data_IF_571193659835
#
_entry.id   IF_571193659835
#
_cell.length_a   1.000
_cell.length_b   1.000
_cell.length_c   1.000
_cell.angle_alpha   90.00
_cell.angle_beta   90.00
_cell.angle_gamma   90.00
#
_symmetry.space_group_name_H-M   'P 1'
#
loop_
_entity.id
_entity.type
_entity.pdbx_description
1 polymer ?
#
# COMPACT_ATOMS: atom_id res chain seq x y z
N UNK A 1 -19.06 5.25 -25.43
CA UNK A 1 -18.31 5.55 -24.45
C UNK A 1 -18.24 4.14 -23.79
N UNK A 2 -17.26 3.64 -22.62
CA UNK A 2 -16.89 2.80 -21.96
C UNK A 2 -17.51 2.62 -20.79
N UNK A 3 -17.90 1.57 -20.09
CA UNK A 3 -18.72 1.20 -18.71
C UNK A 3 -17.46 1.42 -17.91
N UNK A 4 -18.49 1.62 -16.11
CA UNK A 4 -17.95 1.81 -15.26
C UNK A 4 -17.99 0.58 -14.27
N UNK A 5 -16.57 -0.24 -13.95
CA UNK A 5 -16.75 -1.51 -13.16
C UNK A 5 -16.82 -0.59 -11.64
N UNK A 6 -17.77 -0.63 -10.75
CA UNK A 6 -17.67 0.09 -9.52
C UNK A 6 -17.66 -1.13 -8.30
N UNK A 7 -16.99 -1.68 -7.49
CA UNK A 7 -16.68 -2.27 -6.26
C UNK A 7 -17.41 -1.54 -5.17
N UNK A 8 -17.51 -1.89 -4.17
CA UNK A 8 -17.46 -1.62 -2.72
C UNK A 8 -16.60 -2.88 -2.22
N UNK A 9 -15.33 -1.96 -2.11
CA UNK A 9 -13.93 -3.13 -1.04
C UNK A 9 -14.79 -3.05 0.27
N UNK A 10 -14.61 -4.48 1.37
CA UNK A 10 -14.41 -4.58 2.24
C UNK A 10 -13.14 -3.77 2.56
N UNK A 11 -12.41 -3.45 3.87
CA UNK A 11 -11.40 -2.60 4.14
C UNK A 11 -9.64 -3.84 3.75
N UNK A 12 -9.79 -3.38 2.16
CA UNK A 12 -8.48 -4.12 1.70
C UNK A 12 -7.28 -3.43 1.38
N UNK A 13 -6.91 -2.67 3.09
CA UNK A 13 -5.65 -2.62 3.40
C UNK A 13 -5.86 -4.11 3.73
N UNK A 14 -5.16 -5.00 2.71
CA UNK A 14 -4.35 -6.50 2.53
C UNK A 14 -3.30 -6.31 3.89
N UNK A 15 -4.12 -6.76 5.06
CA UNK A 15 -3.00 -7.14 6.35
C UNK A 15 -3.44 -6.08 7.92
N UNK A 16 -4.56 -5.83 7.75
CA UNK A 16 -5.24 -4.96 9.11
C UNK A 16 -5.63 -6.36 9.73
N UNK A 17 -5.18 -7.17 10.58
CA UNK A 17 -5.74 -8.23 11.05
C UNK A 17 -6.74 -7.58 12.36
N UNK A 18 -8.20 -7.13 11.96
CA UNK A 18 -9.43 -6.78 12.71
C UNK A 18 -10.16 -6.72 11.27
N UNK A 19 -10.28 -8.13 10.74
CA UNK A 19 -11.72 -8.89 9.94
C UNK A 19 -12.41 -8.08 11.64
N UNK A 20 -12.92 -6.74 11.59
CA UNK A 20 -13.89 -7.06 12.89
C UNK A 20 -15.37 -7.13 11.43
N UNK A 21 -15.29 -8.19 11.04
CA UNK A 21 -17.21 -8.86 10.65
C UNK A 21 -17.65 -9.36 11.83
N UNK A 22 -16.98 -9.43 12.58
CA UNK A 22 -18.04 -9.59 13.85
C UNK A 22 -18.04 -9.09 14.81
N UNK A 23 -18.20 -7.79 14.32
CA UNK A 23 -18.78 -6.31 15.69
C UNK A 23 -19.85 -5.79 14.95
N UNK A 24 -20.66 -5.38 15.53
CA UNK A 24 -22.00 -4.49 14.78
C UNK A 24 -21.20 -3.34 13.74
N UNK A 25 -19.93 -2.23 14.79
CA UNK A 25 -19.07 -1.42 13.90
C UNK A 25 -19.27 -1.73 12.56
N UNK A 26 -18.38 -2.92 12.38
CA UNK A 26 -17.68 -3.43 10.61
C UNK A 26 -19.08 -3.58 9.78
N UNK A 27 -19.95 -4.22 10.81
CA UNK A 27 -21.52 -4.11 9.72
C UNK A 27 -21.70 -3.35 9.10
N UNK A 28 -22.12 -1.86 10.06
CA UNK A 28 -22.55 -1.09 9.76
C UNK A 28 -21.44 -0.02 9.13
N UNK A 29 -20.37 0.16 8.75
CA UNK A 29 -19.32 0.35 7.85
C UNK A 29 -19.79 -0.18 6.76
N UNK A 30 -19.85 -1.50 6.15
CA UNK A 30 -20.15 -1.76 4.91
C UNK A 30 -21.51 -1.45 4.65
N UNK A 31 -22.35 -1.44 4.92
CA UNK A 31 -23.61 -0.53 4.82
C UNK A 31 -23.65 0.88 4.14
N UNK A 32 -22.77 1.91 5.26
CA UNK A 32 -22.76 3.22 4.03
C UNK A 32 -21.93 2.76 3.19
N UNK A 33 -21.05 1.94 3.14
CA UNK A 33 -19.78 2.13 2.40
C UNK A 33 -20.87 1.38 0.47
N UNK A 34 -22.13 0.63 1.17
CA UNK A 34 -22.77 -0.42 0.29
C UNK A 34 -23.96 0.82 -0.18
N UNK A 35 -24.56 1.80 0.60
CA UNK A 35 -25.31 2.61 0.34
C UNK A 35 -24.94 4.04 -0.35
N UNK A 36 -23.74 4.08 -0.28
CA UNK A 36 -23.02 5.35 -0.82
C UNK A 36 -22.61 4.64 -2.60
N UNK A 37 -22.46 3.20 -2.69
CA UNK A 37 -22.27 2.80 -3.89
C UNK A 37 -23.66 2.44 -5.06
N UNK A 38 -24.67 2.29 -4.38
CA UNK A 38 -25.85 1.99 -5.20
C UNK A 38 -26.68 3.38 -5.26
N UNK A 39 -26.34 4.49 -4.48
CA UNK A 39 -26.68 5.79 -4.62
C UNK A 39 -25.96 6.77 -6.26
N UNK A 40 -24.43 6.00 -5.55
CA UNK A 40 -23.30 6.46 -7.01
C UNK A 40 -24.05 5.46 -8.23
N UNK A 41 -23.83 4.62 -8.13
CA UNK A 41 -24.96 3.92 -9.61
C UNK A 41 -25.31 4.68 -10.23
N UNK A 42 -26.47 4.62 -9.22
CA UNK A 42 -28.09 5.25 -9.35
C UNK A 42 -27.90 6.91 -9.98
N UNK A 43 -26.96 8.18 -9.92
CA UNK A 43 -26.88 8.77 -10.34
C UNK A 43 -26.14 8.95 -11.69
N UNK A 44 -24.86 8.27 -11.55
CA UNK A 44 -24.09 7.62 -12.88
C UNK A 44 -24.90 7.20 -14.20
N UNK A 45 -25.80 6.30 -14.00
CA UNK A 45 -27.57 5.29 -14.66
C UNK A 45 -28.26 7.26 -15.54
N UNK A 46 -28.34 7.75 -14.16
CA UNK A 46 -28.89 9.34 -14.29
C UNK A 46 -28.57 10.02 -15.70
N UNK A 47 -27.15 10.03 -16.02
CA UNK A 47 -26.20 10.73 -16.36
C UNK A 47 -26.17 10.00 -18.20
N UNK A 48 -26.83 8.60 -18.15
CA UNK A 48 -26.62 7.58 -19.38
C UNK A 48 -25.12 6.86 -19.09
N UNK A 49 -24.70 6.81 -18.19
CA UNK A 49 -22.99 6.26 -17.97
C UNK A 49 -23.47 4.61 -17.79
N UNK A 50 -22.65 3.69 -18.35
CA UNK A 50 -22.99 2.31 -18.42
C UNK A 50 -22.20 2.15 -16.96
N UNK A 51 -22.66 1.17 -16.46
CA UNK A 51 -22.16 0.20 -15.22
C UNK A 51 -22.30 -1.01 -15.17
N UNK A 52 -21.30 -1.45 -14.70
CA UNK A 52 -20.84 -3.35 -14.26
C UNK A 52 -20.59 -2.99 -12.69
N UNK A 53 -21.34 -4.32 -12.32
CA UNK A 53 -21.20 -4.52 -10.62
C UNK A 53 -20.74 -5.60 -10.44
N UNK A 54 -19.64 -6.05 -9.80
CA UNK A 54 -19.30 -7.73 -9.36
C UNK A 54 -20.28 -8.12 -8.21
N UNK A 55 -20.49 -9.03 -7.96
CA UNK A 55 -21.30 -9.76 -6.80
C UNK A 55 -20.38 -9.62 -5.56
N UNK A 56 -21.31 -8.69 -4.42
CA UNK A 56 -20.92 -8.38 -3.38
C UNK A 56 -20.16 -9.75 -2.29
N UNK A 57 -20.13 -11.10 -3.04
CA UNK A 57 -20.14 -12.40 -2.19
C UNK A 57 -18.71 -12.77 -3.01
N UNK A 58 -18.38 -11.84 -3.74
CA UNK A 58 -16.84 -12.50 -4.85
C UNK A 58 -15.73 -11.81 -3.65
N UNK A 59 -14.70 -12.65 -3.23
CA UNK A 59 -13.46 -12.23 -2.77
C UNK A 59 -12.34 -11.11 -3.42
N UNK A 60 -11.40 -10.92 -3.68
CA UNK A 60 -10.98 -9.47 -4.30
C UNK A 60 -9.96 -10.15 -5.11
N UNK A 61 -9.83 -11.55 -5.24
CA UNK A 61 -9.30 -12.53 -6.26
C UNK A 61 -10.44 -12.21 -7.31
N UNK A 62 -11.32 -12.87 -7.27
CA UNK A 62 -12.45 -13.23 -7.84
C UNK A 62 -13.24 -12.02 -8.40
N UNK A 63 -13.58 -10.81 -7.74
CA UNK A 63 -14.01 -10.00 -8.25
C UNK A 63 -12.66 -8.89 -9.56
N UNK A 64 -11.61 -9.28 -9.21
CA UNK A 64 -10.36 -8.85 -10.24
C UNK A 64 -10.93 -9.75 -11.48
N UNK A 65 -10.76 -11.13 -11.54
CA UNK A 65 -11.05 -11.86 -12.19
C UNK A 65 -12.66 -11.85 -13.32
N UNK A 66 -13.58 -11.81 -12.10
CA UNK A 66 -14.96 -10.98 -13.25
C UNK A 66 -14.94 -9.66 -13.20
N UNK A 67 -14.25 -8.32 -13.01
CA UNK A 67 -13.96 -7.05 -14.21
C UNK A 67 -13.11 -7.50 -15.49
N UNK A 68 -11.84 -8.23 -15.14
CA UNK A 68 -10.95 -8.82 -16.14
C UNK A 68 -11.77 -9.51 -17.39
N UNK A 69 -12.49 -10.04 -17.04
CA UNK A 69 -12.97 -11.37 -18.15
C UNK A 69 -14.17 -10.12 -18.97
N UNK A 70 -14.79 -8.89 -18.68
CA UNK A 70 -15.63 -8.55 -18.58
C UNK A 70 -15.53 -6.99 -19.46
N UNK A 71 -14.10 -6.83 -19.02
CA UNK A 71 -13.79 -5.55 -19.36
C UNK A 71 -12.97 -5.22 -20.66
N UNK A 72 -13.35 -4.41 -21.80
CA UNK A 72 -12.93 -3.40 -22.97
C UNK A 72 -12.04 -2.47 -22.72
N UNK A 73 -11.01 -2.24 -23.93
CA UNK A 73 -9.85 -1.10 -23.85
C UNK A 73 -10.54 0.40 -23.51
N UNK A 74 -11.84 0.62 -23.07
CA UNK A 74 -12.99 1.70 -23.00
C UNK A 74 -12.97 2.01 -21.75
N UNK A 75 -13.25 0.77 -21.00
CA UNK A 75 -13.73 0.70 -19.43
C UNK A 75 -12.92 1.18 -18.61
N UNK A 76 -13.74 1.50 -17.16
CA UNK A 76 -12.56 2.05 -16.41
C UNK A 76 -13.07 1.38 -14.88
N UNK A 77 -12.13 1.12 -13.72
CA UNK A 77 -12.88 0.46 -12.58
C UNK A 77 -12.25 1.42 -11.18
N UNK A 78 -13.54 1.82 -10.67
CA UNK A 78 -13.79 2.24 -9.05
C UNK A 78 -14.08 0.95 -8.13
N UNK A 79 -13.15 1.01 -7.14
CA UNK A 79 -13.43 0.64 -6.11
C UNK A 79 -13.36 1.74 -5.24
N UNK A 80 -14.82 1.81 -4.36
CA UNK A 80 -15.22 2.18 -3.12
C UNK A 80 -14.86 1.56 -1.54
N UNK A 81 -13.91 2.59 -0.85
CA UNK A 81 -13.58 1.77 0.71
C UNK A 81 -13.74 2.93 1.86
N UNK A 82 -13.11 2.24 2.65
CA UNK A 82 -13.57 2.77 4.13
C UNK A 82 -12.36 2.52 4.89
N UNK A 83 -11.51 3.42 5.64
CA UNK A 83 -10.16 3.03 6.17
C UNK A 83 -11.22 3.12 7.64
N UNK A 84 -10.27 1.77 8.70
CA UNK A 84 -10.51 1.78 9.91
C UNK A 84 -9.67 1.40 10.58
N UNK A 85 -8.44 3.10 10.79
CA UNK A 85 -7.26 3.08 11.41
C UNK A 85 -7.91 3.38 13.02
N UNK A 86 -7.24 3.26 13.60
CA UNK A 86 -7.62 3.40 15.13
C UNK A 86 -7.29 4.77 15.74
N UNK A 87 -6.41 5.82 14.86
CA UNK A 87 -5.87 6.60 14.95
C UNK A 87 -7.35 7.87 14.38
N UNK A 88 -8.24 8.55 15.65
CA UNK A 88 -8.89 8.83 15.45
C UNK A 88 -8.88 10.36 14.54
N UNK A 89 -7.88 11.24 14.46
CA UNK A 89 -7.16 12.11 14.18
C UNK A 89 -7.46 12.16 12.81
N UNK A 90 -7.17 10.84 12.00
CA UNK A 90 -6.81 10.75 10.42
C UNK A 90 -8.32 11.16 10.08
N UNK A 91 -8.20 11.83 9.05
CA UNK A 91 -9.90 12.11 8.71
C UNK A 91 -9.36 12.39 7.31
N UNK A 92 -10.81 12.66 6.35
CA UNK A 92 -10.40 12.76 4.96
C UNK A 92 -10.61 11.89 3.72
N UNK A 93 -10.61 12.10 2.60
CA UNK A 93 -10.79 10.99 1.39
C UNK A 93 -9.11 11.09 0.50
N UNK A 94 -8.54 9.73 0.33
CA UNK A 94 -7.54 9.76 -0.77
C UNK A 94 -7.78 8.85 -1.94
N UNK A 95 -7.38 8.59 -3.05
CA UNK A 95 -7.25 7.72 -3.77
C UNK A 95 -5.91 7.07 -4.07
N UNK A 96 -5.82 5.95 -4.36
CA UNK A 96 -4.99 4.93 -4.30
C UNK A 96 -4.66 4.61 -6.20
N UNK A 97 -3.58 4.69 -6.06
CA UNK A 97 -2.70 4.14 -8.26
C UNK A 97 -1.91 3.23 -8.06
N UNK A 98 -1.43 2.75 -9.27
CA UNK A 98 -0.70 1.91 -9.31
C UNK A 98 0.53 2.79 -9.40
N UNK A 99 1.77 2.39 -8.63
CA UNK A 99 3.30 2.98 -8.49
C UNK A 99 3.67 3.18 -10.32
N UNK A 100 4.60 4.69 -10.46
CA UNK A 100 4.75 4.87 -11.82
C UNK A 100 4.10 4.63 -13.22
N UNK A 101 2.68 5.33 -12.68
CA UNK A 101 1.81 5.47 -13.46
C UNK A 101 1.35 6.96 -13.40
N UNK A 102 1.84 7.96 -14.11
CA UNK A 102 1.64 9.60 -14.52
C UNK A 102 0.28 9.60 -14.68
N UNK A 103 -0.46 8.70 -15.76
CA UNK A 103 -1.80 9.09 -16.28
C UNK A 103 -2.78 8.85 -14.99
N UNK A 104 -2.48 7.80 -14.41
CA UNK A 104 -3.35 7.15 -13.26
C UNK A 104 -3.13 7.95 -12.20
N UNK A 105 -2.36 8.58 -11.75
CA UNK A 105 -1.85 9.63 -10.88
C UNK A 105 -2.76 10.86 -11.29
N UNK A 106 -2.82 11.28 -12.24
CA UNK A 106 -3.98 12.65 -12.45
C UNK A 106 -5.67 12.07 -12.66
N UNK A 107 -5.59 11.01 -12.80
CA UNK A 107 -6.81 10.40 -12.57
C UNK A 107 -7.55 10.31 -11.47
N UNK A 108 -6.18 10.05 -10.61
CA UNK A 108 -7.10 9.85 -8.94
C UNK A 108 -6.75 11.12 -8.40
N UNK A 109 -6.15 11.83 -8.82
CA UNK A 109 -6.28 13.28 -8.47
C UNK A 109 -7.61 14.06 -9.00
N UNK A 110 -8.38 13.99 -10.08
CA UNK A 110 -9.62 14.43 -10.80
C UNK A 110 -10.57 14.11 -9.47
N UNK A 111 -10.56 12.72 -9.57
CA UNK A 111 -11.88 12.14 -8.70
C UNK A 111 -11.71 12.72 -6.94
N UNK A 112 -10.52 12.99 -6.73
CA UNK A 112 -10.56 12.79 -4.83
C UNK A 112 -10.00 14.49 -5.20
N UNK A 113 -10.05 15.73 -5.74
CA UNK A 113 -10.56 17.00 -6.01
C UNK A 113 -11.81 17.49 -6.47
N UNK A 114 -12.47 16.63 -7.49
CA UNK A 114 -13.91 16.54 -7.57
C UNK A 114 -15.10 16.11 -6.53
N UNK A 115 -14.60 15.07 -5.55
CA UNK A 115 -15.17 14.70 -4.06
C UNK A 115 -15.09 15.73 -3.07
N UNK A 116 -13.66 16.30 -2.59
CA UNK A 116 -13.72 17.55 -1.66
C UNK A 116 -14.14 19.12 -2.24
N UNK A 117 -14.31 19.37 -3.93
CA UNK A 117 -14.95 20.20 -4.30
C UNK A 117 -16.01 20.36 -3.72
N UNK A 118 -16.94 19.30 -3.87
CA UNK A 118 -18.37 19.30 -3.92
C UNK A 118 -18.60 18.81 -2.25
N UNK A 119 -17.73 18.19 -1.00
CA UNK A 119 -17.61 17.94 0.24
C UNK A 119 -16.48 18.65 0.83
N UNK A 120 -15.94 19.93 0.95
CA UNK A 120 -15.41 20.94 1.34
C UNK A 120 -15.04 20.35 2.90
N UNK A 121 -15.77 19.94 3.18
CA UNK A 121 -15.93 19.52 5.15
C UNK A 121 -15.00 18.53 5.22
N UNK A 122 -14.58 17.82 4.24
CA UNK A 122 -13.62 16.47 3.96
C UNK A 122 -12.28 16.86 3.80
N UNK A 123 -11.30 16.61 4.70
CA UNK A 123 -10.08 16.81 4.01
C UNK A 123 -9.01 16.10 2.92
N UNK A 124 -8.92 16.83 1.64
CA UNK A 124 -8.53 16.36 0.25
C UNK A 124 -6.76 15.77 0.90
N UNK A 125 -6.67 14.21 1.11
CA UNK A 125 -5.24 13.74 1.29
C UNK A 125 -4.32 13.72 0.34
N UNK A 126 -5.18 14.10 -1.25
CA UNK A 126 -4.72 13.57 -2.96
C UNK A 126 -4.66 11.97 -2.91
N UNK A 127 -3.98 11.87 -4.28
CA UNK A 127 -3.94 10.89 -4.69
C UNK A 127 -2.27 10.06 -4.20
N UNK A 128 -2.40 8.73 -4.20
CA UNK A 128 -1.21 8.11 -3.16
C UNK A 128 -1.15 6.84 -4.10
N UNK A 129 0.34 6.43 -4.42
CA UNK A 129 0.73 5.33 -4.57
C UNK A 129 0.35 4.24 -4.06
N UNK A 130 -0.17 3.01 -5.03
CA UNK A 130 -0.06 1.81 -3.98
C UNK A 130 1.02 1.32 -3.09
N UNK A 131 2.21 1.36 -3.36
CA UNK A 131 3.04 1.25 -2.54
C UNK A 131 3.04 2.03 -1.36
N UNK A 132 2.48 2.88 -1.44
CA UNK A 132 2.13 3.20 0.56
C UNK A 132 0.85 2.28 1.60
N UNK A 133 0.44 1.33 0.79
CA UNK A 133 -0.56 0.34 0.96
C UNK A 133 0.06 -0.29 2.11
N UNK A 134 -0.57 -0.48 3.22
CA UNK A 134 0.37 -1.58 4.32
C UNK A 134 0.95 -2.40 4.04
N UNK A 135 0.92 -2.69 2.93
CA UNK A 135 1.85 -4.11 2.24
C UNK A 135 2.41 -4.19 1.16
N UNK A 136 2.28 -2.80 1.37
CA UNK A 136 3.26 -1.88 -0.08
C UNK A 136 2.42 -2.40 -1.75
N UNK A 137 1.23 -2.98 -1.49
CA UNK A 137 0.35 -3.07 -2.78
C UNK A 137 -0.96 -3.00 -2.85
N UNK A 138 -1.36 -2.55 -4.10
CA UNK A 138 -3.05 -2.75 -4.01
C UNK A 138 -3.36 -3.08 -5.10
N UNK A 139 -3.93 -4.70 -4.87
CA UNK A 139 -3.84 -5.92 -5.83
C UNK A 139 -5.37 -5.06 -7.00
N UNK A 140 -6.37 -4.51 -6.34
CA UNK A 140 -6.95 -3.55 -7.88
C UNK A 140 -6.68 -2.69 -8.24
N UNK A 141 -5.00 -2.00 -8.14
CA UNK A 141 -4.37 -1.13 -8.64
C UNK A 141 -3.61 -1.52 -9.51
N UNK A 142 -3.36 -3.30 -9.51
CA UNK A 142 -2.01 -3.94 -10.08
C UNK A 142 -2.67 -4.82 -10.99
N UNK A 143 -4.00 -5.62 -11.10
CA UNK A 143 -3.94 -6.58 -11.70
C UNK A 143 -5.63 -6.63 -12.18
N UNK A 144 -6.21 -5.57 -12.08
CA UNK A 144 -7.00 -4.72 -13.59
C UNK A 144 -6.36 -4.66 -14.15
N UNK A 145 -7.14 -4.82 -15.70
CA UNK A 145 -6.34 -4.75 -16.86
C UNK A 145 -6.63 -3.60 -17.58
N UNK A 146 -7.92 -2.79 -17.04
CA UNK A 146 -8.23 -1.29 -17.46
C UNK A 146 -7.63 -0.34 -16.44
N UNK A 147 -7.71 0.99 -16.96
CA UNK A 147 -7.54 1.86 -15.65
C UNK A 147 -8.58 1.25 -14.79
N UNK A 148 -7.88 1.63 -13.25
CA UNK A 148 -8.35 1.06 -12.26
C UNK A 148 -7.80 2.37 -11.01
N UNK A 149 -8.89 2.78 -10.51
CA UNK A 149 -8.48 3.55 -8.93
C UNK A 149 -9.56 2.98 -7.18
N UNK A 150 -8.62 3.05 -6.48
CA UNK A 150 -8.91 2.53 -5.10
C UNK A 150 -9.71 4.37 -4.58
N UNK A 151 -10.60 4.32 -4.17
CA UNK A 151 -10.84 5.92 -3.51
C UNK A 151 -11.36 5.26 -2.13
N UNK A 152 -10.68 5.80 -0.91
CA UNK A 152 -10.81 5.72 0.43
C UNK A 152 -11.62 6.94 0.86
N UNK A 153 -13.10 6.52 1.16
CA UNK A 153 -13.87 7.60 1.35
C UNK A 153 -13.95 8.51 2.36
N UNK A 154 -13.36 8.07 3.41
CA UNK A 154 -13.26 8.49 5.05
C UNK A 154 -12.83 7.25 5.40
N UNK A 155 -12.67 8.20 6.85
CA UNK A 155 -11.73 7.18 8.34
C UNK A 155 -13.38 6.37 9.23
N UNK A 156 -13.74 5.20 9.23
CA UNK A 156 -14.71 4.78 9.62
C UNK A 156 -14.87 5.39 11.25
N UNK A 157 -13.69 5.62 11.84
CA UNK A 157 -13.80 5.74 13.29
C UNK A 157 -13.97 7.09 13.55
N UNK A 158 -14.09 8.09 13.25
CA UNK A 158 -14.17 9.59 13.20
C UNK A 158 -15.77 9.81 13.12
N UNK A 159 -16.15 10.18 14.26
CA UNK A 159 -17.76 10.55 14.48
C UNK A 159 -18.05 11.64 13.26
N UNK A 160 -17.26 12.35 13.26
CA UNK A 160 -17.66 13.55 12.25
C UNK A 160 -17.60 13.03 10.86
N UNK A 161 -16.68 12.08 10.07
CA UNK A 161 -16.65 11.77 9.04
C UNK A 161 -17.57 10.55 8.50
N UNK A 162 -17.82 9.97 9.54
CA UNK A 162 -19.11 9.16 9.17
C UNK A 162 -20.32 10.03 9.47
N UNK A 163 -20.59 10.83 9.94
CA UNK A 163 -21.79 11.77 10.35
C UNK A 163 -22.20 12.78 8.67
N UNK A 164 -20.71 12.80 8.07
CA UNK A 164 -20.59 13.83 7.08
C UNK A 164 -21.02 12.72 5.76
N UNK A 165 -21.03 11.29 6.06
CA UNK A 165 -21.22 10.73 4.77
C UNK A 165 -22.28 9.93 4.98
N UNK A 166 -23.20 9.96 5.81
CA UNK A 166 -24.45 10.15 6.39
C UNK A 166 -25.39 10.97 5.70
N UNK A 167 -25.03 12.54 6.20
CA UNK A 167 -26.14 13.54 5.94
C UNK A 167 -25.82 14.30 4.94
N UNK A 168 -24.57 14.22 4.06
CA UNK A 168 -24.05 14.56 3.09
C UNK A 168 -23.64 13.55 1.92
N UNK A 169 -24.03 12.20 1.65
CA UNK A 169 -24.17 11.54 0.83
C UNK A 169 -24.43 11.49 -0.65
N UNK A 170 -25.44 12.18 -1.01
CA UNK A 170 -25.94 12.67 -2.03
C UNK A 170 -24.66 13.56 -2.52
N UNK A 171 -24.24 14.62 -1.80
CA UNK A 171 -22.90 15.30 -2.45
C UNK A 171 -21.65 14.77 -2.54
N UNK A 172 -21.38 13.47 -1.63
CA UNK A 172 -20.07 12.58 -2.25
C UNK A 172 -20.26 11.81 -3.75
N UNK A 173 -21.73 11.66 -3.73
CA UNK A 173 -21.80 10.47 -4.95
C UNK A 173 -21.74 11.83 -5.83
N UNK A 174 -22.66 12.38 -6.42
CA UNK A 174 -22.57 13.77 -7.01
C UNK A 174 -20.79 14.20 -7.75
N UNK A 175 -20.23 14.42 -6.21
CA UNK A 175 -18.69 14.65 -6.22
C UNK A 175 -17.74 13.47 -7.26
N UNK A 176 -18.14 12.11 -7.05
CA UNK A 176 -17.18 11.23 -7.53
C UNK A 176 -18.04 11.17 -8.84
N UNK A 177 -18.96 11.35 -9.30
CA UNK A 177 -19.47 11.45 -10.08
C UNK A 177 -19.12 11.79 -11.25
N UNK A 178 -19.21 13.65 -10.61
CA UNK A 178 -18.15 14.27 -11.44
C UNK A 178 -16.80 14.16 -12.41
N UNK A 179 -16.23 13.55 -10.57
CA UNK A 179 -14.82 12.77 -11.41
C UNK A 179 -14.38 11.71 -12.12
N UNK A 180 -15.23 10.96 -11.89
CA UNK A 180 -15.40 9.63 -12.95
C UNK A 180 -15.95 9.96 -14.21
N UNK A 181 -17.30 10.99 -14.49
CA UNK A 181 -17.66 11.48 -16.06
C UNK A 181 -16.19 12.36 -16.61
N UNK A 182 -15.47 13.06 -15.75
CA UNK A 182 -14.31 13.77 -16.35
C UNK A 182 -13.20 13.14 -16.79
N UNK A 183 -12.69 11.66 -15.68
CA UNK A 183 -11.54 10.35 -15.85
C UNK A 183 -12.33 9.72 -17.03
N UNK A 184 -13.35 9.16 -17.50
CA UNK A 184 -13.78 8.66 -18.70
C UNK A 184 -13.47 9.77 -19.81
N UNK A 185 -13.98 10.89 -19.96
CA UNK A 185 -13.60 11.45 -21.10
C UNK A 185 -12.09 11.73 -21.13
N UNK A 186 -11.16 11.91 -20.59
CA UNK A 186 -10.39 11.83 -20.27
C UNK A 186 -9.52 10.54 -21.31
N UNK A 187 -10.09 9.34 -20.42
CA UNK A 187 -9.56 8.00 -21.29
C UNK A 187 -10.25 7.68 -22.59
N UNK A 188 -11.07 8.73 -23.32
CA UNK A 188 -11.34 8.26 -24.15
C UNK A 188 -11.00 8.79 -25.20
N UNK A 189 -10.13 10.38 -24.89
CA UNK A 189 -8.95 10.90 -25.84
C UNK A 189 -7.77 10.35 -25.76
N UNK A 190 -7.05 9.52 -24.78
CA UNK A 190 -5.86 9.21 -24.43
C UNK A 190 -5.90 7.39 -25.23
N UNK A 191 -7.17 7.07 -25.53
CA UNK A 191 -7.03 5.70 -26.47
C UNK A 191 -8.04 5.92 -27.50
N UNK A 192 -6.99 6.10 -28.79
CA UNK A 192 -7.49 6.29 -30.07
C UNK A 192 -8.82 5.41 -30.65
N UNK A 193 -10.26 5.71 -30.40
CA UNK A 193 -11.63 5.37 -30.71
C UNK A 193 -11.25 5.19 -31.92
N UNK A 194 -11.74 3.69 -32.80
CA UNK A 194 -12.16 3.83 -33.85
C UNK A 194 -13.97 3.98 -33.74
N UNK A 195 -14.49 5.20 -34.67
CA UNK A 195 -15.88 4.90 -35.15
C UNK A 195 -15.96 4.30 -36.32
N UNK A 196 -17.31 3.52 -35.75
CA UNK A 196 -18.07 2.51 -36.95
C UNK A 196 -18.39 3.46 -38.33
N UNK A 197 -17.72 4.15 -38.99
CA UNK A 197 -17.92 4.53 -40.47
C UNK A 197 -17.45 3.41 -41.31
N UNK A 198 -18.11 2.44 -41.62
CA UNK A 198 -17.60 1.83 -42.94
C UNK A 198 -17.15 0.73 -42.68
N UNK A 199 -18.14 -0.61 -43.11
CA UNK A 199 -17.61 -2.01 -42.68
C UNK A 199 -16.61 -2.08 -43.73
N UNK A 200 -15.17 -2.07 -43.34
CA UNK A 200 -14.49 -3.19 -44.08
C UNK A 200 -13.28 -4.16 -43.10
N UNK A 201 -13.13 -4.94 -43.06
CA UNK A 201 -12.98 -5.66 -41.78
C UNK A 201 -11.23 -5.50 -41.92
N UNK A 202 -10.73 -4.89 -41.53
CA UNK A 202 -9.38 -4.47 -41.28
C UNK A 202 -8.98 -4.44 -39.83
N UNK A 203 -9.30 -5.05 -38.97
CA UNK A 203 -8.51 -5.22 -37.19
C UNK A 203 -7.31 -4.25 -37.08
N UNK A 204 -7.28 -3.04 -37.26
CA UNK A 204 -5.82 -2.74 -37.34
C UNK A 204 -5.27 -2.96 -36.01
N UNK A 205 -4.08 -3.56 -36.22
CA UNK A 205 -3.30 -4.12 -35.35
C UNK A 205 -2.81 -2.87 -33.78
N UNK A 206 -3.36 -3.48 -32.64
CA UNK A 206 -3.32 -2.48 -31.22
C UNK A 206 -1.71 -2.56 -31.64
N UNK A 207 -1.06 -1.17 -31.45
CA UNK A 207 0.41 -1.05 -31.20
C UNK A 207 0.57 0.16 -30.28
N UNK A 208 1.26 -0.98 -29.37
CA UNK A 208 1.83 -0.17 -27.88
C UNK A 208 3.11 1.03 -28.33
N UNK A 209 3.16 2.26 -27.46
CA UNK A 209 4.42 2.86 -27.74
C UNK A 209 5.42 2.18 -26.93
N UNK A 210 6.44 2.42 -27.54
CA UNK A 210 8.03 1.42 -26.69
C UNK A 210 8.60 2.18 -26.12
N UNK A 211 9.25 1.78 -25.40
CA UNK A 211 10.21 2.40 -23.98
C UNK A 211 11.40 1.70 -24.24
N UNK A 212 12.33 2.66 -23.46
CA UNK A 212 14.03 2.17 -23.33
C UNK A 212 13.81 1.43 -21.73
N UNK A 213 14.93 1.10 -21.69
CA UNK A 213 14.74 0.46 -20.68
C UNK A 213 16.90 0.99 -20.15
N UNK A 214 16.91 0.95 -18.83
CA UNK A 214 17.83 0.85 -18.18
C UNK A 214 17.76 0.39 -17.07
N UNK A 215 19.24 -0.83 -17.71
CA UNK A 215 19.50 -1.91 -15.65
C UNK A 215 20.48 -1.40 -15.34
N UNK A 216 20.42 -1.13 -14.03
CA UNK A 216 21.73 -0.92 -13.23
C UNK A 216 22.95 0.26 -13.71
N UNK A 217 22.07 1.20 -14.29
CA UNK A 217 22.94 2.27 -15.13
C UNK A 217 23.26 2.31 -16.43
N UNK A 218 22.73 1.47 -17.26
CA UNK A 218 23.37 0.87 -18.73
C UNK A 218 22.01 0.71 -19.66
N UNK A 219 21.97 0.91 -20.86
CA UNK A 219 21.34 0.89 -21.74
C UNK A 219 20.66 -0.50 -22.04
N UNK A 220 19.70 -1.37 -21.96
CA UNK A 220 19.09 -2.14 -22.01
C UNK A 220 18.41 -2.40 -23.56
N UNK A 221 19.32 -3.43 -24.53
CA UNK A 221 18.78 -3.46 -25.96
C UNK A 221 17.86 -3.55 -26.19
N UNK A 222 16.77 -4.33 -25.78
CA UNK A 222 15.25 -4.94 -26.01
C UNK A 222 14.51 -3.78 -25.51
N UNK A 223 13.29 -3.54 -25.78
CA UNK A 223 12.02 -2.34 -25.53
C UNK A 223 11.26 -2.99 -25.02
N UNK A 224 10.63 -2.22 -24.16
CA UNK A 224 9.44 -2.12 -23.40
C UNK A 224 8.42 -1.63 -23.94
N UNK A 225 6.91 -2.06 -23.39
CA UNK A 225 5.63 -1.41 -24.16
C UNK A 225 5.15 -0.33 -23.04
N UNK A 226 4.61 1.02 -23.53
CA UNK A 226 3.47 1.50 -22.45
C UNK A 226 2.16 0.71 -22.79
N UNK A 227 1.27 0.41 -21.70
CA UNK A 227 -0.20 0.09 -22.35
C UNK A 227 -1.17 0.58 -20.92
N UNK A 228 -1.78 1.52 -21.41
CA UNK A 228 -2.72 2.20 -20.62
C UNK A 228 -2.16 3.09 -19.28
N UNK A 229 -0.75 3.48 -20.14
CA UNK A 229 0.23 4.25 -18.61
C UNK A 229 1.13 3.24 -17.85
N UNK A 230 0.66 1.84 -18.09
CA UNK A 230 1.68 1.20 -17.25
C UNK A 230 2.79 0.80 -18.01
N UNK A 231 3.95 0.44 -17.23
CA UNK A 231 5.01 -0.05 -18.00
C UNK A 231 5.34 -1.38 -18.21
N UNK A 232 5.48 -2.02 -19.28
CA UNK A 232 5.80 -3.48 -19.03
C UNK A 232 7.54 -3.90 -20.24
N UNK A 233 7.90 -4.63 -19.59
CA UNK A 233 9.17 -5.39 -19.82
C UNK A 233 9.03 -6.40 -20.78
N UNK A 234 9.77 -7.37 -21.43
CA UNK A 234 9.78 -8.72 -22.06
C UNK A 234 9.98 -9.43 -21.04
N UNK A 235 9.58 -10.78 -21.18
CA UNK A 235 9.61 -11.38 -19.80
C UNK A 235 11.11 -12.28 -20.01
N UNK A 236 12.03 -12.34 -21.40
CA UNK A 236 13.41 -12.73 -21.40
C UNK A 236 14.37 -11.64 -20.09
N UNK A 237 13.69 -10.82 -20.67
CA UNK A 237 14.00 -9.45 -19.34
C UNK A 237 14.03 -10.17 -17.92
N UNK A 238 13.17 -10.56 -17.68
CA UNK A 238 12.79 -11.08 -16.33
C UNK A 238 13.77 -12.60 -16.10
N UNK A 239 13.71 -13.34 -16.74
CA UNK A 239 14.04 -14.58 -16.95
C UNK A 239 16.01 -14.46 -17.02
N UNK A 240 16.60 -13.18 -17.59
CA UNK A 240 17.74 -12.60 -17.48
C UNK A 240 18.22 -12.35 -15.91
N UNK A 241 17.44 -11.94 -15.49
CA UNK A 241 17.57 -11.56 -14.07
C UNK A 241 17.39 -12.43 -12.87
N UNK A 242 16.95 -13.94 -13.52
CA UNK A 242 16.92 -14.89 -11.98
C UNK A 242 15.91 -15.24 -11.87
N UNK A 243 14.64 -14.11 -11.92
CA UNK A 243 13.54 -14.12 -11.41
C UNK A 243 12.17 -15.31 -12.43
N UNK A 244 12.06 -15.90 -11.53
CA UNK A 244 10.96 -17.17 -12.38
C UNK A 244 9.46 -16.28 -12.09
N UNK A 245 8.92 -16.36 -13.93
CA UNK A 245 7.85 -15.65 -14.08
C UNK A 245 6.33 -16.05 -13.51
N UNK A 246 6.58 -17.64 -12.43
CA UNK A 246 5.60 -18.29 -11.97
C UNK A 246 5.20 -17.10 -10.45
N UNK A 247 5.86 -16.33 -10.14
CA UNK A 247 5.69 -15.46 -8.96
C UNK A 247 5.26 -14.32 -9.31
N UNK A 248 4.81 -13.63 -10.54
CA UNK A 248 4.50 -12.44 -11.03
C UNK A 248 3.04 -13.31 -11.56
N UNK A 249 1.60 -12.87 -10.67
CA UNK A 249 0.18 -12.66 -11.34
C UNK A 249 0.19 -12.59 -12.93
N UNK A 250 -0.61 -13.61 -12.89
CA UNK A 250 -1.02 -13.54 -14.97
C UNK A 250 -1.47 -12.48 -15.22
N UNK A 251 -2.20 -11.89 -14.92
CA UNK A 251 -3.17 -10.21 -14.92
C UNK A 251 -2.00 -9.08 -14.94
N UNK A 252 -0.65 -9.73 -14.80
CA UNK A 252 0.36 -8.92 -14.58
C UNK A 252 1.11 -9.14 -15.66
N UNK A 253 0.84 -9.84 -16.81
CA UNK A 253 1.61 -10.34 -18.06
C UNK A 253 0.78 -10.24 -19.14
N UNK A 254 1.29 -10.15 -20.33
CA UNK A 254 0.39 -9.54 -21.66
C UNK A 254 1.07 -10.38 -23.13
N UNK A 255 0.78 -11.17 -23.60
CA UNK A 255 1.06 -11.69 -24.73
C UNK A 255 0.78 -10.39 -25.86
N UNK A 256 2.13 -9.98 -27.09
CA UNK A 256 1.76 -9.41 -27.47
C UNK A 256 3.06 -9.28 -28.65
N UNK A 257 2.62 -9.58 -30.04
CA UNK A 257 3.52 -9.83 -31.07
C UNK A 257 4.34 -11.10 -30.26
N UNK A 258 3.66 -11.71 -30.07
CA UNK A 258 4.33 -13.40 -29.99
C UNK A 258 5.29 -13.23 -28.69
N UNK A 259 5.46 -11.79 -28.40
CA UNK A 259 6.34 -11.77 -27.03
C UNK A 259 5.47 -11.45 -25.57
N UNK A 260 5.82 -12.24 -24.52
CA UNK A 260 5.06 -12.00 -23.09
C UNK A 260 5.57 -11.12 -22.72
N UNK A 261 5.23 -9.88 -22.11
CA UNK A 261 5.60 -8.80 -21.62
C UNK A 261 4.87 -8.59 -20.23
N UNK A 262 5.24 -8.01 -18.78
CA UNK A 262 5.65 -8.05 -17.58
C UNK A 262 5.46 -6.95 -17.06
N UNK A 263 4.09 -6.69 -16.13
CA UNK A 263 4.02 -4.93 -15.89
C UNK A 263 5.32 -4.95 -15.00
N UNK A 264 6.22 -3.84 -15.34
CA UNK A 264 7.37 -3.28 -14.74
C UNK A 264 7.31 -3.63 -13.18
N UNK A 265 6.29 -3.10 -12.67
CA UNK A 265 6.27 -2.87 -10.71
C UNK A 265 6.19 -4.20 -10.04
N UNK A 266 5.23 -5.17 -11.01
CA UNK A 266 5.71 -6.38 -10.40
C UNK A 266 7.23 -7.14 -10.29
N UNK A 267 8.06 -6.54 -10.49
CA UNK A 267 9.42 -6.92 -10.31
C UNK A 267 9.98 -6.28 -9.06
N UNK A 268 8.95 -5.35 -8.78
CA UNK A 268 9.43 -4.57 -7.01
C UNK A 268 9.31 -5.63 -6.28
N UNK A 269 8.24 -6.96 -6.39
CA UNK A 269 8.15 -7.72 -5.48
C UNK A 269 9.34 -8.98 -5.22
N UNK A 270 9.84 -8.98 -6.94
CA UNK A 270 11.13 -9.92 -6.86
C UNK A 270 12.86 -8.52 -6.37
N UNK A 271 12.38 -7.78 -5.64
CA UNK A 271 13.87 -7.47 -5.15
C UNK A 271 14.08 -6.64 -6.36
N UNK A 272 13.79 -5.66 -6.82
CA UNK A 272 14.14 -4.89 -7.70
C UNK A 272 13.54 -3.68 -7.77
N UNK A 273 14.57 -2.96 -7.94
CA UNK A 273 13.94 -0.93 -7.94
C UNK A 273 13.44 -0.52 -9.22
N UNK A 274 12.34 0.17 -9.36
CA UNK A 274 11.54 0.39 -10.36
C UNK A 274 11.27 1.74 -10.51
N UNK A 275 11.48 2.28 -11.28
CA UNK A 275 11.70 3.86 -11.49
C UNK A 275 11.17 4.62 -12.71
N UNK A 276 10.10 5.22 -13.05
CA UNK A 276 9.86 5.22 -14.35
C UNK A 276 10.13 7.12 -14.70
N UNK A 277 10.52 7.51 -15.69
CA UNK A 277 10.41 8.88 -16.34
C UNK A 277 9.81 8.97 -17.72
N UNK A 278 8.66 9.52 -17.74
CA UNK A 278 7.46 9.77 -18.23
C UNK A 278 8.23 10.22 -19.75
N UNK A 279 9.22 11.51 -19.39
CA UNK A 279 9.51 12.52 -20.38
C UNK A 279 10.60 12.26 -21.13
N UNK A 280 11.34 11.03 -20.68
CA UNK A 280 12.59 10.20 -21.68
C UNK A 280 12.21 8.87 -22.13
N UNK A 281 10.77 8.46 -21.50
CA UNK A 281 9.99 7.24 -21.98
C UNK A 281 11.08 5.88 -21.60
N UNK A 282 11.61 6.21 -20.24
CA UNK A 282 12.66 5.08 -20.12
C UNK A 282 12.45 4.61 -18.69
N UNK A 283 12.01 3.39 -18.42
CA UNK A 283 12.37 2.36 -17.25
C UNK A 283 13.21 2.26 -16.40
N UNK A 284 13.76 2.97 -15.24
CA UNK A 284 14.88 2.23 -14.98
C UNK A 284 14.72 1.28 -13.65
N UNK A 285 15.23 0.07 -13.77
CA UNK A 285 15.61 -1.17 -12.84
C UNK A 285 17.08 -1.27 -12.81
N UNK A 286 16.78 -1.23 -10.97
CA UNK A 286 17.76 -1.91 -10.14
C UNK A 286 18.24 -2.51 -9.83
N UNK A 287 19.02 -3.43 -9.76
CA UNK A 287 18.89 -5.00 -9.27
C UNK A 287 20.64 -5.17 -8.64
N UNK A 288 21.39 -4.21 -8.45
CA UNK A 288 22.39 -4.33 -7.74
C UNK A 288 22.41 -3.19 -6.62
N UNK A 289 21.88 -3.54 -5.46
CA UNK A 289 22.13 -2.90 -4.41
C UNK A 289 23.35 -3.12 -3.52
N UNK A 290 23.34 -1.88 -2.65
CA UNK A 290 24.49 -1.60 -1.63
C UNK A 290 24.05 -3.52 -0.18
N UNK A 291 23.11 -3.72 -0.74
CA UNK A 291 22.45 -4.69 0.18
C UNK A 291 22.68 -6.39 -0.07
N UNK A 292 22.65 -6.92 0.61
CA UNK A 292 22.33 -8.78 0.56
C UNK A 292 21.01 -8.79 0.32
N UNK A 293 20.09 -8.98 -1.07
CA UNK A 293 18.51 -9.27 -0.54
C UNK A 293 18.08 -10.39 -0.23
N UNK A 294 18.99 -11.47 -0.18
CA UNK A 294 18.68 -12.44 0.92
C UNK A 294 18.73 -12.29 2.62
N UNK A 295 19.08 -10.82 2.79
CA UNK A 295 19.24 -10.57 4.43
C UNK A 295 18.10 -9.77 4.76
N UNK A 296 17.52 -9.14 3.72
CA UNK A 296 16.65 -8.34 4.07
C UNK A 296 15.39 -8.47 5.38
N UNK A 297 15.37 -9.45 5.64
CA UNK A 297 14.37 -10.34 6.39
C UNK A 297 14.86 -10.74 7.80
N UNK A 298 16.26 -10.90 7.57
CA UNK A 298 17.05 -11.18 8.68
C UNK A 298 16.92 -10.55 9.81
N UNK A 299 16.38 -10.56 11.05
CA UNK A 299 16.31 -9.74 12.13
C UNK A 299 17.88 -9.50 12.84
N UNK A 300 18.92 -10.78 13.14
CA UNK A 300 20.02 -10.10 13.81
C UNK A 300 20.60 -9.52 12.56
N UNK A 301 21.82 -8.96 12.31
CA UNK A 301 22.59 -8.26 11.49
C UNK A 301 22.71 -6.34 11.79
N UNK A 302 23.04 -6.16 10.50
CA UNK A 302 23.50 -4.87 10.71
C UNK A 302 22.44 -3.67 9.63
N UNK A 303 22.25 -3.15 9.71
CA UNK A 303 20.80 -2.33 8.99
C UNK A 303 21.54 -1.28 8.31
N UNK A 304 21.12 -0.97 6.85
CA UNK A 304 21.88 0.02 6.22
C UNK A 304 21.41 1.19 5.93
N UNK A 305 20.52 1.53 6.78
CA UNK A 305 20.00 3.25 6.93
C UNK A 305 20.72 3.95 7.64
N UNK A 306 21.45 4.89 7.33
CA UNK A 306 21.94 5.71 8.45
C UNK A 306 20.79 6.64 8.93
N UNK A 307 21.53 7.20 10.10
CA UNK A 307 20.58 8.10 11.03
C UNK A 307 19.41 9.09 10.29
N UNK A 308 20.21 10.00 9.46
CA UNK A 308 19.62 11.40 9.11
C UNK A 308 18.73 10.34 8.26
N UNK A 309 18.59 8.99 7.06
CA UNK A 309 17.66 8.16 6.30
C UNK A 309 16.50 8.02 7.13
N UNK A 310 16.50 7.73 8.25
CA UNK A 310 16.02 7.19 9.42
C UNK A 310 15.05 8.13 9.76
N UNK A 311 15.80 9.76 10.14
CA UNK A 311 15.17 10.67 10.55
C UNK A 311 14.47 11.19 9.19
N UNK A 312 14.56 11.46 7.69
CA UNK A 312 13.93 11.59 6.62
C UNK A 312 12.58 11.01 6.76
N UNK A 313 13.25 9.77 6.65
CA UNK A 313 11.87 8.85 6.28
C UNK A 313 10.72 8.73 7.09
N UNK A 314 10.77 9.74 9.11
CA UNK A 314 9.94 9.14 9.81
C UNK A 314 9.80 11.14 9.30
N UNK A 315 10.26 11.91 9.55
CA UNK A 315 9.81 13.31 8.84
C UNK A 315 8.87 13.28 7.95
N UNK A 316 8.93 12.06 6.68
CA UNK A 316 8.56 12.26 5.17
C UNK A 316 6.77 11.33 5.44
N UNK A 317 6.72 10.84 6.54
CA UNK A 317 5.75 10.40 7.24
C UNK A 317 4.90 10.52 8.14
N UNK A 318 5.70 11.18 9.36
CA UNK A 318 4.83 12.32 10.34
C UNK A 318 5.93 13.39 11.11
N UNK A 319 6.01 14.45 10.83
CA UNK A 319 6.67 15.45 10.77
C UNK A 319 6.42 15.94 12.04
N UNK A 320 5.23 16.11 12.38
CA UNK A 320 4.93 16.23 13.79
C UNK A 320 5.92 15.42 15.34
N UNK A 321 6.00 14.36 14.52
CA UNK A 321 6.84 13.42 15.49
C UNK A 321 7.94 13.97 15.98
N UNK A 322 8.78 14.47 15.40
CA UNK A 322 10.11 14.88 15.20
C UNK A 322 10.30 15.85 16.72
N UNK A 323 9.27 16.56 16.86
CA UNK A 323 9.19 17.78 17.77
C UNK A 323 9.75 16.72 19.29
N UNK A 324 9.14 15.81 19.77
CA UNK A 324 9.20 14.98 20.64
C UNK A 324 10.09 13.20 20.37
N UNK A 325 10.16 13.23 19.35
CA UNK A 325 10.87 12.14 19.21
C UNK A 325 12.01 11.79 17.98
N UNK A 326 12.69 13.03 17.75
CA UNK A 326 14.05 13.53 16.76
C UNK A 326 14.91 12.82 16.98
N UNK A 327 15.52 12.18 18.71
CA UNK A 327 16.50 11.37 18.83
C UNK A 327 16.03 9.97 18.54
N UNK A 328 15.05 9.41 18.45
CA UNK A 328 14.85 7.83 18.21
C UNK A 328 15.77 7.21 16.54
N UNK A 329 15.95 7.57 16.18
CA UNK A 329 16.86 7.34 15.01
C UNK A 329 18.39 6.86 15.49
N UNK A 330 18.82 7.72 16.53
CA UNK A 330 20.23 7.34 16.59
C UNK A 330 19.68 6.64 18.15
N UNK A 331 18.84 6.56 18.78
CA UNK A 331 18.61 5.62 19.58
C UNK A 331 18.58 4.10 19.33
N UNK A 332 17.83 3.92 18.37
CA UNK A 332 17.50 2.87 17.50
C UNK A 332 18.90 2.24 17.14
N UNK A 333 19.89 2.95 16.12
CA UNK A 333 21.20 2.61 15.83
C UNK A 333 21.46 2.09 16.76
N UNK A 334 22.29 2.69 18.22
CA UNK A 334 22.97 2.25 19.18
C UNK A 334 22.75 1.29 20.02
N UNK A 335 21.57 0.69 20.13
CA UNK A 335 20.74 0.01 21.36
C UNK A 335 20.71 -1.27 20.26
N UNK A 336 20.66 -1.28 18.90
CA UNK A 336 20.40 -2.56 18.40
C UNK A 336 21.86 -2.82 17.88
N UNK A 337 22.74 -2.03 17.66
CA UNK A 337 24.33 -2.27 17.22
C UNK A 337 25.05 -2.81 18.39
N UNK A 338 24.28 -2.56 19.70
CA UNK A 338 25.28 -3.48 21.13
C UNK A 338 24.43 -4.48 21.04
N UNK A 339 23.01 -4.91 20.97
CA UNK A 339 22.96 -5.98 20.43
C UNK A 339 22.82 -7.13 19.65
N UNK A 340 23.07 -6.49 18.30
CA UNK A 340 23.29 -7.27 17.00
C UNK A 340 22.27 -7.21 16.35
N UNK A 341 21.14 -6.59 16.68
CA UNK A 341 19.84 -6.24 16.04
C UNK A 341 19.93 -5.50 14.79
N UNK A 342 18.89 -6.00 13.86
CA UNK A 342 18.80 -5.44 12.68
C UNK A 342 18.12 -3.74 12.81
N UNK A 343 18.55 -2.32 13.04
CA UNK A 343 18.18 -1.22 13.71
C UNK A 343 17.27 -0.99 12.00
N UNK A 344 17.22 -0.94 10.89
CA UNK A 344 16.19 -1.08 10.15
C UNK A 344 14.91 -1.73 10.24
N UNK A 345 15.02 -3.18 11.00
CA UNK A 345 13.75 -3.66 10.78
C UNK A 345 13.40 -2.95 12.38
N UNK A 346 13.82 -3.09 13.08
CA UNK A 346 13.48 -2.82 14.35
C UNK A 346 12.86 -1.04 14.62
N UNK A 347 13.11 -0.04 13.61
CA UNK A 347 12.48 1.01 13.45
C UNK A 347 11.34 0.96 12.59
N UNK A 348 11.35 0.45 11.28
CA UNK A 348 10.43 -0.16 10.28
C UNK A 348 9.31 -0.55 11.22
N UNK A 349 9.50 -1.71 11.89
CA UNK A 349 7.96 -2.16 13.47
C UNK A 349 8.20 -1.19 13.79
N UNK A 350 8.25 -0.78 14.77
CA UNK A 350 8.31 0.57 15.55
C UNK A 350 7.48 1.77 14.51
N UNK A 351 7.41 1.78 13.15
CA UNK A 351 6.75 3.05 12.52
C UNK A 351 5.18 1.86 12.42
N UNK A 352 5.37 0.57 12.26
CA UNK A 352 3.45 -0.07 12.40
C UNK A 352 3.14 -0.16 13.35
N UNK A 353 3.84 -0.79 14.74
CA UNK A 353 3.45 -0.62 16.21
C UNK A 353 2.83 0.85 16.42
N UNK A 354 3.41 1.71 15.91
CA UNK A 354 3.09 3.43 16.76
C UNK A 354 2.29 4.00 15.95
N UNK A 355 2.23 3.64 14.51
CA UNK A 355 1.84 4.31 13.28
C UNK A 355 2.39 5.85 12.99
N UNK A 356 3.95 5.12 12.70
CA UNK A 356 4.96 6.30 12.87
C UNK A 356 4.63 7.72 13.71
N UNK A 357 4.48 6.92 15.02
CA UNK A 357 4.52 7.91 16.45
C UNK A 357 3.45 8.57 16.67
N UNK A 358 2.52 8.14 16.01
CA UNK A 358 1.38 8.97 16.24
C UNK A 358 -0.13 8.04 17.31
N UNK A 359 0.28 6.71 17.72
CA UNK A 359 0.03 5.98 18.46
C UNK A 359 -1.60 6.00 18.89
N UNK A 360 -2.70 5.91 19.75
CA UNK A 360 -3.78 5.51 19.67
C UNK A 360 -4.28 4.04 19.00
N UNK A 361 -3.18 3.25 19.52
CA UNK A 361 -3.45 1.49 18.88
C UNK A 361 -3.49 0.91 20.44
N UNK A 362 -4.05 0.93 21.51
CA UNK A 362 -3.92 0.47 22.74
C UNK A 362 -2.94 0.68 23.24
N UNK A 363 -1.89 2.06 22.59
CA UNK A 363 -0.61 1.98 23.62
C UNK A 363 -0.40 3.81 22.95
N UNK A 364 -0.37 4.26 24.19
CA UNK A 364 -0.12 5.83 24.72
C UNK A 364 1.52 6.40 24.66
N UNK A 365 1.99 8.04 24.22
CA UNK A 365 3.03 8.10 23.74
C UNK A 365 3.88 8.12 25.41
N UNK A 366 3.14 8.39 26.34
CA UNK A 366 3.84 8.25 27.55
C UNK A 366 4.40 7.20 27.87
N UNK A 367 4.20 6.00 27.52
CA UNK A 367 4.59 4.75 27.83
C UNK A 367 5.96 4.56 26.88
N UNK A 368 6.40 5.14 26.04
CA UNK A 368 7.71 5.04 25.55
C UNK A 368 7.38 3.25 24.86
N UNK A 369 6.59 2.86 24.84
CA UNK A 369 6.41 1.42 24.11
C UNK A 369 6.51 1.46 22.60
N UNK A 370 7.64 1.66 22.17
CA UNK A 370 7.67 1.46 20.63
C UNK A 370 7.41 0.24 20.03
N UNK A 371 6.66 -0.88 20.81
CA UNK A 371 6.76 -2.21 20.00
C UNK A 371 5.30 -2.94 20.94
N UNK A 372 4.64 -2.60 21.07
CA UNK A 372 3.63 -2.98 21.84
C UNK A 372 3.93 -4.48 22.81
N UNK A 373 4.93 -3.57 23.33
CA UNK A 373 5.17 -4.97 24.28
C UNK A 373 4.12 -5.18 25.57
N UNK A 374 3.80 -6.49 26.17
CA UNK A 374 3.14 -6.34 26.98
C UNK A 374 1.46 -6.41 26.65
N UNK A 375 1.17 -5.68 25.89
CA UNK A 375 -0.31 -5.31 25.22
C UNK A 375 -0.60 -6.65 25.10
N UNK A 376 -2.02 -6.77 25.55
CA UNK A 376 -3.00 -7.55 25.05
C UNK A 376 -3.86 -7.44 24.32
N UNK A 377 -4.53 -8.71 23.22
CA UNK A 377 -5.35 -7.86 21.98
C UNK A 377 -6.66 -7.96 22.66
N UNK A 378 -6.98 -7.88 23.95
CA UNK A 378 -8.59 -8.15 24.15
C UNK A 378 -8.75 -6.67 25.16
N UNK A 379 -8.50 -5.81 24.48
CA UNK A 379 -8.65 -4.25 25.08
C UNK A 379 -10.02 -3.62 24.15
N UNK A 380 -11.51 -4.36 25.43
CA UNK A 380 -12.77 -2.71 24.88
C UNK A 380 -12.31 -1.69 24.97
N UNK A 381 -13.04 -0.93 23.99
CA UNK A 381 -12.48 0.45 23.87
C UNK A 381 -12.89 1.42 24.98
N UNK A 382 -12.97 0.86 26.03
CA UNK A 382 -13.31 1.48 27.59
C UNK A 382 -12.56 0.67 28.83
N UNK A 383 -11.32 -0.09 28.19
CA UNK A 383 -10.17 -0.45 29.06
C UNK A 383 -9.18 0.40 29.12
N UNK A 384 -8.46 0.46 30.56
CA UNK A 384 -7.14 1.38 30.79
C UNK A 384 -6.08 0.80 29.99
N UNK A 385 -5.07 1.50 29.83
CA UNK A 385 -3.77 1.32 29.20
C UNK A 385 -3.37 -0.56 29.33
N UNK A 386 -3.33 -0.62 28.06
CA UNK A 386 -3.05 -1.83 27.99
C UNK A 386 -1.55 -2.36 27.86
N UNK A 387 -0.22 -3.13 27.79
CA UNK A 387 1.00 -2.82 27.88
C UNK A 387 2.04 -2.28 28.61
N UNK A 388 2.94 -2.44 28.44
CA UNK A 388 4.36 -2.69 29.27
C UNK A 388 4.57 -0.49 29.24
N UNK A 389 4.94 0.31 30.26
CA UNK A 389 5.90 1.54 30.26
C UNK A 389 6.68 1.19 30.64
N UNK A 390 7.67 2.19 30.19
CA UNK A 390 9.17 2.44 30.39
C UNK A 390 9.71 3.75 30.86
N UNK A 391 10.46 4.11 31.67
CA UNK A 391 10.84 5.72 31.92
C UNK A 391 11.48 6.29 30.78
N UNK A 392 11.66 6.26 29.63
CA UNK A 392 12.70 7.19 28.88
C UNK A 392 12.07 6.16 27.89
N UNK A 393 12.54 7.14 26.47
CA UNK A 393 13.03 6.41 25.24
C UNK A 393 13.76 5.46 25.28
N UNK A 394 15.05 5.65 25.55
CA UNK A 394 16.15 4.86 24.82
C UNK A 394 15.85 3.48 26.07
N UNK A 395 15.34 3.49 26.84
CA UNK A 395 14.90 2.57 28.11
C UNK A 395 13.61 1.73 27.23
N UNK A 396 12.44 2.34 26.37
CA UNK A 396 12.33 1.33 25.64
C UNK A 396 12.44 1.22 24.46
N UNK A 397 13.82 2.00 23.60
CA UNK A 397 14.16 1.20 22.49
C UNK A 397 14.59 -0.18 23.06
N UNK A 398 15.71 -0.03 23.85
CA UNK A 398 15.92 -0.83 24.36
C UNK A 398 15.32 -2.33 24.59
N UNK A 399 14.40 -2.17 25.27
CA UNK A 399 13.05 -2.86 25.56
C UNK A 399 13.27 -3.70 24.16
N UNK A 400 12.31 -2.95 22.88
CA UNK A 400 12.16 -3.57 21.97
C UNK A 400 13.41 -4.23 21.20
N UNK A 401 14.26 -4.19 21.04
CA UNK A 401 15.59 -4.60 20.23
C UNK A 401 15.95 -5.90 21.00
N UNK A 402 15.99 -5.94 22.49
CA UNK A 402 15.98 -7.34 23.21
C UNK A 402 14.99 -7.79 22.92
N UNK A 403 13.58 -7.79 23.06
CA UNK A 403 12.62 -8.50 22.76
C UNK A 403 12.68 -9.06 21.27
N UNK A 404 12.93 -8.54 20.22
CA UNK A 404 13.83 -8.92 19.41
C UNK A 404 14.78 -9.91 18.90
N UNK A 405 15.78 -9.95 19.83
CA UNK A 405 16.79 -10.51 20.11
C UNK A 405 16.67 -11.84 20.39
N UNK A 406 15.32 -11.46 21.57
CA UNK A 406 14.98 -13.10 21.78
C UNK A 406 14.21 -14.02 20.92
N UNK A 407 12.94 -13.35 20.55
CA UNK A 407 13.61 -13.91 19.10
C UNK A 407 14.05 -14.72 17.73
N UNK A 408 15.02 -13.71 17.71
CA UNK A 408 15.57 -13.99 16.35
C UNK A 408 16.75 -14.91 16.90
N UNK A 409 17.27 -14.77 18.29
CA UNK A 409 18.79 -15.75 18.42
C UNK A 409 19.54 -15.79 20.30
N UNK A 410 19.79 -17.16 19.94
CA UNK A 410 20.03 -17.74 21.48
C UNK A 410 21.55 -16.91 22.22
N UNK A 411 21.86 -15.93 21.77
CA UNK A 411 23.00 -15.50 21.89
C UNK A 411 22.91 -14.43 23.15
N UNK A 412 23.15 -14.26 24.95
CA UNK A 412 23.35 -13.59 25.52
C UNK A 412 23.27 -12.21 25.17
N UNK A 413 22.08 -11.35 26.17
CA UNK A 413 22.15 -10.07 26.01
C UNK A 413 23.51 -9.42 26.44
N UNK A 414 23.92 -8.39 26.01
CA UNK A 414 24.80 -7.41 26.27
C UNK A 414 24.31 -6.43 27.28
N UNK A 415 23.58 -6.00 27.25
CA UNK A 415 22.79 -5.03 28.27
C UNK A 415 22.12 -5.98 29.01
N UNK A 416 21.56 -5.45 30.31
CA UNK A 416 20.39 -6.18 31.39
C UNK A 416 19.28 -6.10 31.26
N UNK A 417 18.89 -6.93 31.40
CA UNK A 417 17.19 -7.16 30.45
C UNK A 417 16.21 -5.98 31.32
N UNK A 418 15.14 -5.44 30.34
CA UNK A 418 14.46 -4.29 30.67
C UNK A 418 13.20 -4.84 29.81
N UNK A 419 13.26 -5.63 28.48
CA UNK A 419 12.03 -6.43 27.98
C UNK A 419 11.14 -6.97 28.75
N UNK A 420 10.02 -6.79 29.04
CA UNK A 420 9.16 -7.66 30.28
C UNK A 420 8.77 -8.72 28.96
N UNK A 421 8.23 -9.92 29.87
CA UNK A 421 7.99 -11.33 29.25
C UNK A 421 9.46 -11.60 28.45
N UNK A 422 10.53 -10.93 28.36
CA UNK A 422 11.59 -11.62 27.89
C UNK A 422 11.91 -13.13 27.72
N UNK A 423 11.79 -13.71 29.33
CA UNK A 423 12.13 -14.76 29.82
C UNK A 423 10.90 -15.95 29.32
N UNK A 424 9.72 -15.66 28.50
CA UNK A 424 8.69 -15.74 28.11
C UNK A 424 8.73 -16.49 26.68
N UNK A 425 9.67 -15.96 26.16
CA UNK A 425 9.73 -16.14 24.90
C UNK A 425 10.73 -17.56 24.70
N UNK A 426 10.51 -18.42 23.80
CA UNK A 426 11.35 -19.82 23.74
C UNK A 426 12.64 -18.76 22.34
N UNK A 427 13.63 -18.89 23.38
CA UNK A 427 14.89 -18.21 22.34
C UNK A 427 15.03 -18.36 21.22
N UNK A 428 15.13 -17.83 20.58
CA UNK A 428 15.56 -18.34 18.90
C UNK A 428 14.85 -18.55 17.61
N UNK A 429 13.40 -19.00 18.29
CA UNK A 429 12.08 -19.12 17.48
C UNK A 429 11.75 -18.35 16.45
N UNK A 430 11.94 -17.56 15.84
CA UNK A 430 11.92 -16.81 14.83
C UNK A 430 13.37 -15.89 14.01
N UNK A 431 13.90 -16.09 13.66
CA UNK A 431 15.24 -15.60 13.34
C UNK A 431 14.77 -14.81 11.97
N UNK A 432 14.30 -15.01 11.42
CA UNK A 432 13.40 -13.81 10.33
C UNK A 432 11.95 -13.40 10.11
N UNK A 433 12.17 -12.22 9.84
CA UNK A 433 10.75 -11.48 9.89
C UNK A 433 9.40 -12.17 9.89
N UNK A 434 9.17 -13.44 8.52
CA UNK A 434 8.08 -14.05 8.03
C UNK A 434 8.25 -15.00 9.67
N UNK A 435 9.09 -15.29 10.33
CA UNK A 435 8.59 -16.54 11.73
C UNK A 435 7.88 -15.47 12.75
N UNK A 436 7.78 -13.76 12.49
CA UNK A 436 7.22 -12.81 13.56
C UNK A 436 5.51 -13.35 13.51
N UNK A 437 4.85 -12.99 12.32
CA UNK A 437 3.70 -13.34 12.24
C UNK A 437 3.17 -14.76 13.08
N UNK A 438 1.98 -14.20 13.52
CA UNK A 438 1.35 -15.33 14.76
C UNK A 438 2.17 -15.54 16.09
N UNK A 439 3.22 -15.01 15.94
CA UNK A 439 4.19 -14.73 17.40
C UNK A 439 4.24 -13.80 18.27
N UNK A 440 4.83 -12.74 17.22
CA UNK A 440 4.88 -11.63 17.61
C UNK A 440 3.90 -10.86 17.62
N UNK A 441 3.10 -10.79 16.37
CA UNK A 441 1.65 -10.10 16.02
C UNK A 441 0.43 -11.14 15.59
N UNK A 442 -0.78 -11.29 15.87
CA UNK A 442 -1.45 -12.36 15.39
C UNK A 442 -1.30 -12.14 13.84
N UNK A 443 -1.51 -11.26 13.48
CA UNK A 443 -1.63 -10.40 11.93
C UNK A 443 -0.94 -11.12 11.21
N UNK A 444 -1.68 -11.98 10.18
CA UNK A 444 -0.95 -12.95 9.19
C UNK A 444 0.16 -12.20 8.98
N UNK A 445 -0.15 -10.75 8.01
CA UNK A 445 0.45 -10.23 6.87
C UNK A 445 1.54 -9.47 7.78
N UNK A 446 2.01 -9.30 9.03
CA UNK A 446 2.60 -8.57 9.51
C UNK A 446 4.32 -8.32 9.26
N UNK A 447 4.65 -9.76 8.47
CA UNK A 447 6.04 -10.10 8.13
C UNK A 447 6.02 -8.91 6.73
N UNK A 448 5.12 -9.20 5.87
CA UNK A 448 4.55 -8.44 4.62
C UNK A 448 4.95 -6.52 4.87
N UNK A 449 4.11 -6.38 5.89
CA UNK A 449 4.15 -4.81 6.48
C UNK A 449 5.48 -4.53 6.88
N UNK A 450 6.00 -5.57 7.11
CA UNK A 450 7.67 -4.64 7.68
C UNK A 450 8.41 -4.65 6.81
N UNK A 451 8.64 -5.45 5.89
CA UNK A 451 9.37 -5.73 4.73
C UNK A 451 8.37 -4.86 3.18
N UNK A 452 7.38 -3.65 3.88
CA UNK A 452 7.05 -3.04 2.72
C UNK A 452 7.70 -1.35 3.34
N UNK A 453 7.50 -1.50 4.20
CA UNK A 453 8.37 -0.16 5.16
C UNK A 453 9.56 -0.07 4.58
N UNK A 454 10.33 -1.27 5.07
CA UNK A 454 11.84 -1.24 4.68
C UNK A 454 11.90 -0.93 3.49
N UNK A 455 11.63 -1.61 2.14
CA UNK A 455 11.14 -1.53 0.83
C UNK A 455 11.42 0.56 0.74
N UNK A 456 9.99 0.91 1.45
CA UNK A 456 10.09 1.99 1.44
C UNK A 456 10.87 2.91 1.72
N UNK A 457 11.60 2.34 2.76
CA UNK A 457 12.46 3.32 3.70
C UNK A 457 13.92 3.19 2.48
N UNK A 458 14.33 2.14 1.70
CA UNK A 458 15.64 1.57 0.90
C UNK A 458 15.34 2.64 -0.50
N UNK A 459 14.11 2.55 -0.46
CA UNK A 459 13.93 3.25 -2.34
C UNK A 459 13.91 5.01 -1.66
N UNK A 460 13.63 5.38 -0.51
CA UNK A 460 13.19 6.74 -0.75
C UNK A 460 14.92 7.22 0.11
N UNK A 461 15.22 6.22 0.48
CA UNK A 461 16.88 6.67 0.42
C UNK A 461 18.37 6.49 -0.28
N UNK A 462 17.63 6.11 -1.49
CA UNK A 462 18.51 5.44 -2.21
C UNK A 462 19.44 4.37 -2.19
N UNK A 463 19.24 3.49 -1.33
CA UNK A 463 19.88 2.07 -1.13
C UNK A 463 19.45 1.17 -1.99
N UNK A 464 18.01 1.32 -2.45
CA UNK A 464 17.20 0.48 -3.69
C UNK A 464 17.28 1.26 -4.93
#
# INVERSE_FOLDING_TARGET
MGKIFISAGHSIFEGSFRDLSEGVGGMIEMAELIATRDLLIAELRSRGIAIALPSDDLNSEEMIAWINSRATSQDVALSLNIDTVTSPELRGATTYYIANNTIRKRQAEIITNALTKRVPEITNRGAKVDTIASIGSLSFCRQIIIPSILLELVFANTSQDRLLMQTRRRDYVIGIADGLQAWINETATTIPVFIPANRIPITKAVTYPVININLNGQSYEEKGILVAGNVLVPADLVDRLGFDLSQIPLTCRLRYQSIVYVQAIALRDLNTSVSWDSTTRTLYLKTIFKVFTGQIDQIMGVGNASEVQLLMFLKNNNEIALTNYGDLPHLYREEAEIEGVNHDIAFCQMCIETGFLRFGRGIEAEQNNFASLGATSSVSATAKLSGASFADQRTGVRAHIQHLKAYASNAPLFKPVVAPRFHLVARGVAPVLSKLKGRWAIDPLYDRKILALIRRLYESAGIF
#
